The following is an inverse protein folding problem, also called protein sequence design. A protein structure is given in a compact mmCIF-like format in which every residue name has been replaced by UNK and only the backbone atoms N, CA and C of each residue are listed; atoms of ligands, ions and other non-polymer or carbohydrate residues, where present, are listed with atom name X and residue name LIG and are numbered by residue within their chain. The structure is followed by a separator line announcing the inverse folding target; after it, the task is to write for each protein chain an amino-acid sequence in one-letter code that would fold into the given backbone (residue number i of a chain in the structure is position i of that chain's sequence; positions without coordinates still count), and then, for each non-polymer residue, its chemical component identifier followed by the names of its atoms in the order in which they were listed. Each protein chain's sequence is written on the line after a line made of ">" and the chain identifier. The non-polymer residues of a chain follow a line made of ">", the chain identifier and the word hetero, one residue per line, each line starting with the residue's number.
data_IF_655389485141
#
_entry.id   IF_655389485141
#
_cell.length_a   1.000
_cell.length_b   1.000
_cell.length_c   1.000
_cell.angle_alpha   90.00
_cell.angle_beta   90.00
_cell.angle_gamma   90.00
#
_symmetry.space_group_name_H-M   'P 1'
#
loop_
_entity.id
_entity.type
_entity.pdbx_description
1 polymer ?
#
# COMPACT_ATOMS: atom_id res chain seq x y z
N UNK A 1 6.05 11.19 -19.19
CA UNK A 1 4.53 11.09 -21.26
C UNK A 1 5.79 11.05 -21.85
N UNK A 2 6.95 11.91 -21.56
CA UNK A 2 7.83 11.70 -23.15
C UNK A 2 8.17 10.63 -23.96
N UNK A 3 8.20 9.42 -22.94
CA UNK A 3 8.98 8.06 -23.07
C UNK A 3 7.51 7.58 -23.86
N UNK A 4 6.08 7.90 -24.01
CA UNK A 4 4.93 7.45 -24.47
C UNK A 4 4.22 6.41 -23.97
N UNK A 5 4.21 6.45 -22.12
CA UNK A 5 3.43 5.84 -20.80
C UNK A 5 2.24 6.35 -21.21
N UNK A 6 1.23 5.99 -21.16
CA UNK A 6 -0.29 6.34 -21.12
C UNK A 6 -1.24 6.01 -19.86
N UNK A 7 -0.35 5.00 -18.80
CA UNK A 7 -0.93 4.76 -17.98
C UNK A 7 -0.21 4.21 -16.74
N UNK A 8 0.33 4.60 -15.37
CA UNK A 8 0.84 4.40 -14.53
C UNK A 8 0.17 3.58 -13.38
N UNK A 9 1.27 3.12 -12.72
CA UNK A 9 0.20 2.37 -11.23
C UNK A 9 2.01 3.46 -9.98
N UNK A 10 1.15 3.75 -9.17
CA UNK A 10 1.72 4.84 -8.43
C UNK A 10 1.33 4.48 -6.75
N UNK A 11 2.70 3.87 -5.95
CA UNK A 11 2.51 2.98 -4.77
C UNK A 11 2.56 4.04 -3.64
N UNK A 12 2.13 4.09 -2.41
CA UNK A 12 2.66 4.86 -1.86
C UNK A 12 3.89 4.02 -0.71
N UNK A 13 4.00 4.10 0.80
CA UNK A 13 5.20 3.30 1.67
C UNK A 13 6.09 4.08 1.35
N UNK A 14 6.20 5.72 1.59
CA UNK A 14 7.26 6.20 2.11
C UNK A 14 6.78 7.15 3.34
N UNK A 15 5.50 6.90 3.82
CA UNK A 15 5.38 7.57 4.83
C UNK A 15 4.97 6.64 6.16
N UNK A 16 4.74 5.27 5.60
CA UNK A 16 4.65 4.14 6.20
C UNK A 16 3.64 4.54 7.86
N UNK A 17 3.23 5.63 8.68
CA UNK A 17 2.21 6.06 9.32
C UNK A 17 1.67 6.34 8.92
N UNK A 18 0.05 6.33 8.76
CA UNK A 18 -1.06 6.92 8.58
C UNK A 18 -1.58 8.19 8.04
N UNK A 19 -0.87 9.00 8.73
CA UNK A 19 -0.88 10.84 8.44
C UNK A 19 -0.11 11.07 7.18
N UNK A 20 1.11 10.74 6.95
CA UNK A 20 1.59 10.16 5.96
C UNK A 20 1.56 9.84 4.69
N UNK A 21 0.73 8.41 4.70
CA UNK A 21 0.56 7.68 4.03
C UNK A 21 -0.88 8.19 3.23
N UNK A 22 -1.75 8.63 4.33
CA UNK A 22 -2.96 10.03 3.76
C UNK A 22 -2.70 10.79 2.92
N UNK A 23 -1.61 11.62 3.16
CA UNK A 23 -1.08 12.68 2.52
C UNK A 23 -0.53 12.15 1.21
N UNK A 24 0.28 11.01 1.03
CA UNK A 24 0.61 10.55 -0.36
C UNK A 24 -0.70 9.89 -0.86
N UNK A 25 -1.48 9.62 -0.59
CA UNK A 25 -3.16 9.13 -1.03
C UNK A 25 -3.68 10.10 -1.65
N UNK A 26 -4.13 11.25 -1.31
CA UNK A 26 -4.16 12.36 -1.05
C UNK A 26 -3.80 13.28 -2.59
N UNK A 27 -2.56 13.07 -2.71
CA UNK A 27 -1.58 13.50 -3.48
C UNK A 27 -1.87 13.05 -4.68
N UNK A 28 -1.83 11.65 -4.68
CA UNK A 28 -1.69 10.47 -5.92
C UNK A 28 -3.24 11.11 -6.70
N UNK A 29 -4.28 10.62 -5.93
CA UNK A 29 -5.81 11.35 -6.33
C UNK A 29 -5.61 12.67 -6.58
N UNK A 30 -5.15 13.84 -6.37
CA UNK A 30 -4.85 15.20 -7.24
C UNK A 30 -4.48 14.81 -8.66
N UNK A 31 -3.15 14.00 -8.61
CA UNK A 31 -2.18 13.90 -9.47
C UNK A 31 -3.14 13.32 -11.07
N UNK A 32 -4.06 12.35 -10.23
CA UNK A 32 -4.37 11.70 -11.28
C UNK A 32 -6.18 12.74 -12.19
N UNK A 33 -6.44 13.66 -11.55
CA UNK A 33 -6.81 15.12 -11.99
C UNK A 33 -6.03 16.24 -12.92
N UNK A 34 -4.65 16.32 -12.87
CA UNK A 34 -3.84 17.22 -13.62
C UNK A 34 -3.04 16.49 -14.15
N UNK A 35 -3.00 15.13 -14.18
CA UNK A 35 -2.07 14.69 -16.06
C UNK A 35 -2.89 14.20 -16.81
N UNK A 36 -2.76 13.94 -18.07
CA UNK A 36 -3.30 13.56 -18.93
C UNK A 36 -2.66 11.69 -19.09
N UNK A 37 -2.81 11.22 -17.96
CA UNK A 37 -2.75 9.66 -18.11
C UNK A 37 -3.27 9.04 -17.36
N UNK A 38 -3.61 7.70 -17.18
CA UNK A 38 -4.27 6.94 -16.14
C UNK A 38 -3.26 6.08 -15.04
N UNK A 39 -4.07 6.93 -13.65
CA UNK A 39 -3.05 6.84 -12.35
C UNK A 39 -3.86 5.43 -11.40
N UNK A 40 -3.08 4.17 -11.47
CA UNK A 40 -3.83 3.16 -10.34
C UNK A 40 -3.16 3.81 -9.38
N UNK A 41 -3.76 3.84 -8.19
CA UNK A 41 -3.03 4.01 -6.73
C UNK A 41 -3.32 2.59 -5.83
N UNK A 42 -1.95 2.49 -5.58
CA UNK A 42 -1.72 1.29 -4.38
C UNK A 42 -1.63 1.52 -3.29
N UNK A 43 -1.89 1.09 -2.40
CA UNK A 43 -1.56 1.13 -1.02
C UNK A 43 -0.38 0.52 -0.65
N UNK A 44 0.96 0.96 0.11
CA UNK A 44 1.97 0.34 0.18
C UNK A 44 2.48 0.22 1.96
N UNK A 45 1.32 0.68 2.72
CA UNK A 45 1.71 0.88 4.18
C UNK A 45 2.90 -0.11 4.57
N UNK A 46 2.38 -0.96 4.15
CA UNK A 46 3.60 -1.87 4.81
C UNK A 46 5.09 -1.82 3.46
N UNK A 47 5.47 -1.22 3.58
CA UNK A 47 6.60 -1.08 2.20
C UNK A 47 8.21 -0.83 3.19
N UNK A 48 7.81 -0.94 4.71
CA UNK A 48 9.43 -0.78 5.73
C UNK A 48 8.52 -0.97 7.26
N UNK A 49 9.63 -1.18 7.96
CA UNK A 49 8.97 -0.75 9.27
C UNK A 49 10.10 0.26 10.27
N UNK A 50 9.30 1.33 10.80
CA UNK A 50 9.68 2.16 11.00
C UNK A 50 10.80 2.16 12.44
N UNK A 51 11.96 2.58 12.34
CA UNK A 51 12.80 2.29 13.56
C UNK A 51 12.82 2.40 15.11
N UNK A 52 11.42 2.26 15.61
CA UNK A 52 10.87 2.69 16.53
C UNK A 52 9.72 2.23 16.99
N UNK A 53 9.27 0.57 15.86
CA UNK A 53 8.19 -0.20 16.08
C UNK A 53 8.76 -1.30 15.73
N UNK A 54 8.29 -2.64 16.03
CA UNK A 54 8.47 -3.75 14.89
C UNK A 54 7.57 -4.33 14.12
N UNK A 55 8.14 -5.23 13.18
CA UNK A 55 6.92 -5.55 12.02
C UNK A 55 5.75 -5.89 12.70
N UNK A 56 5.41 -6.55 13.55
CA UNK A 56 4.27 -7.46 14.26
C UNK A 56 3.44 -5.88 14.53
N UNK A 57 4.05 -4.91 15.50
CA UNK A 57 3.41 -3.48 15.76
C UNK A 57 2.84 -2.65 15.01
N UNK A 58 3.52 -2.89 13.70
CA UNK A 58 3.19 -2.36 12.44
C UNK A 58 1.55 -3.24 11.38
N UNK A 59 1.99 -4.50 11.81
CA UNK A 59 1.40 -5.09 11.36
C UNK A 59 -0.83 -5.06 11.49
N UNK A 60 0.11 -5.31 12.84
CA UNK A 60 -1.36 -4.74 13.96
C UNK A 60 -2.16 -2.95 13.46
N UNK A 61 -1.26 -2.12 13.39
CA UNK A 61 -1.70 -1.00 13.15
C UNK A 61 -2.14 -1.04 11.57
N UNK A 62 -1.22 -1.41 10.42
CA UNK A 62 -2.13 -1.56 9.06
C UNK A 62 -3.47 -2.08 9.16
N UNK A 63 -3.73 -3.17 9.87
CA UNK A 63 -4.64 -4.25 9.86
C UNK A 63 -5.63 -4.08 10.39
N UNK A 64 -5.23 -3.25 11.62
CA UNK A 64 -6.87 -2.39 12.57
C UNK A 64 -7.15 -1.22 12.58
N UNK A 65 -6.27 0.03 12.23
CA UNK A 65 -6.19 1.03 11.79
C UNK A 65 -6.08 1.41 10.70
N UNK A 66 -5.23 1.60 9.88
CA UNK A 66 -4.65 1.68 8.22
C UNK A 66 -5.57 1.97 7.53
N UNK A 67 -5.85 0.49 7.36
CA UNK A 67 -6.64 0.02 6.00
C UNK A 67 -8.40 -0.08 6.74
N UNK A 68 -8.58 0.20 8.31
CA UNK A 68 -9.89 0.32 8.34
C UNK A 68 -10.12 2.34 7.94
N UNK A 69 -9.06 3.12 8.21
CA UNK A 69 -9.27 4.38 8.19
C UNK A 69 -9.51 4.58 6.21
N UNK A 70 -8.62 4.04 5.63
CA UNK A 70 -8.60 3.58 4.34
C UNK A 70 -10.02 3.00 3.42
N UNK A 71 -10.43 2.26 4.30
CA UNK A 71 -12.04 2.00 3.95
C UNK A 71 -12.84 3.06 4.08
N UNK A 72 -12.94 3.79 5.65
CA UNK A 72 -13.58 4.89 5.74
C UNK A 72 -13.83 5.53 4.32
N UNK A 73 -12.92 6.06 3.96
CA UNK A 73 -12.54 7.11 2.75
C UNK A 73 -12.91 6.85 1.35
N UNK A 74 -12.64 5.43 1.04
CA UNK A 74 -13.32 5.08 -0.10
C UNK A 74 -14.47 4.56 -0.41
N UNK A 75 -15.39 4.40 1.29
CA UNK A 75 -16.75 4.25 0.97
C UNK A 75 -17.32 5.60 0.68
N UNK A 76 -16.68 6.59 1.62
CA UNK A 76 -17.17 8.22 1.22
C UNK A 76 -16.89 8.52 -0.07
N UNK A 77 -15.90 8.02 -0.97
CA UNK A 77 -15.31 8.79 -2.29
C UNK A 77 -14.62 9.22 -2.28
N UNK A 78 -13.92 9.80 -1.25
CA UNK A 78 -12.66 10.64 -0.82
C UNK A 78 -11.69 10.30 -1.50
N UNK A 79 -11.86 8.84 -1.43
CA UNK A 79 -10.43 8.35 -2.27
C UNK A 79 -10.84 7.02 -3.44
N UNK A 80 -9.90 6.59 -4.15
CA UNK A 80 -10.33 5.86 -5.22
C UNK A 80 -8.88 4.89 -5.04
N UNK A 81 -8.62 4.20 -4.67
CA UNK A 81 -7.17 3.26 -4.32
C UNK A 81 -7.82 1.77 -5.04
N UNK A 82 -6.57 1.21 -5.86
CA UNK A 82 -7.28 -0.24 -6.37
C UNK A 82 -6.48 -1.05 -5.82
N UNK A 83 -5.44 -1.38 -5.79
CA UNK A 83 -4.37 -1.94 -4.76
C UNK A 83 -3.77 -2.22 -3.30
N UNK A 84 -3.51 -3.27 -3.00
CA UNK A 84 -2.56 -2.93 -1.84
C UNK A 84 -1.32 -3.79 -1.86
N UNK A 85 -0.06 -3.40 -1.68
CA UNK A 85 0.86 -3.92 -1.62
C UNK A 85 1.98 -4.12 -0.36
N UNK A 86 2.83 -5.13 0.08
CA UNK A 86 3.37 -5.34 0.78
C UNK A 86 4.58 -5.97 0.47
N UNK A 87 5.91 -5.17 1.27
CA UNK A 87 7.70 -5.60 0.92
C UNK A 87 7.60 -7.07 1.78
N UNK A 88 7.29 -8.39 1.11
CA UNK A 88 7.59 -9.50 1.95
C UNK A 88 8.77 -9.98 1.80
N UNK A 89 9.64 -9.06 2.63
CA UNK A 89 11.09 -10.12 2.84
C UNK A 89 11.52 -9.86 4.20
N UNK A 90 12.91 -10.86 4.33
CA UNK A 90 13.59 -11.06 5.48
C UNK A 90 13.93 -9.94 6.29
N UNK A 91 13.43 -9.76 7.78
CA UNK A 91 13.68 -8.26 8.35
C UNK A 91 12.86 -7.06 7.63
N UNK A 92 11.60 -7.17 6.84
CA UNK A 92 10.88 -5.82 7.27
C UNK A 92 9.02 -6.83 7.20
N UNK A 93 8.85 -7.67 6.81
CA UNK A 93 7.40 -8.20 6.91
C UNK A 93 8.04 -9.94 6.37
N UNK A 94 7.18 -11.00 7.46
CA UNK A 94 7.50 -12.03 6.73
C UNK A 94 6.14 -12.05 5.94
N UNK A 95 6.19 -13.43 5.72
CA UNK A 95 4.98 -14.33 4.59
C UNK A 95 3.54 -13.94 5.43
N UNK A 96 3.69 -14.51 7.23
CA UNK A 96 2.63 -14.31 7.69
C UNK A 96 1.62 -13.35 8.07
N UNK A 97 2.85 -12.18 8.19
CA UNK A 97 2.50 -10.71 8.23
C UNK A 97 1.69 -10.13 6.60
N UNK A 98 2.72 -10.35 5.90
CA UNK A 98 2.30 -9.86 4.59
C UNK A 98 1.29 -10.87 4.59
N UNK A 99 0.41 -12.09 4.87
CA UNK A 99 -0.82 -12.49 4.41
C UNK A 99 -1.96 -11.76 4.93
N UNK A 100 -1.76 -11.50 6.09
CA UNK A 100 -2.27 -10.88 7.10
C UNK A 100 -3.25 -9.49 6.69
N UNK A 101 -1.94 -8.83 6.36
CA UNK A 101 -2.28 -7.04 5.61
C UNK A 101 -2.87 -7.53 4.12
N UNK A 102 -2.09 -8.24 3.40
CA UNK A 102 -3.00 -8.26 2.07
C UNK A 102 -4.54 -9.11 2.21
N UNK A 103 -4.89 -10.10 3.23
CA UNK A 103 -6.02 -10.41 3.25
C UNK A 103 -7.06 -9.37 4.06
N UNK A 104 -6.76 -8.31 5.24
CA UNK A 104 -7.37 -7.16 5.12
C UNK A 104 -7.41 -6.21 4.15
N UNK A 105 -6.91 -5.56 3.31
CA UNK A 105 -6.98 -5.23 1.62
C UNK A 105 -7.91 -5.44 1.26
N UNK A 106 -7.52 -7.19 0.66
CA UNK A 106 -8.97 -8.02 0.22
C UNK A 106 -10.18 -7.74 0.92
N UNK A 107 -10.34 -7.84 2.32
CA UNK A 107 -11.73 -7.34 2.70
C UNK A 107 -12.38 -6.16 2.45
N UNK A 108 -11.68 -5.07 1.98
CA UNK A 108 -12.53 -3.78 1.51
C UNK A 108 -12.46 -3.68 0.16
N UNK A 109 -12.26 -4.45 -0.81
CA UNK A 109 -11.73 -4.42 -2.17
C UNK A 109 -10.95 -3.99 -2.92
N UNK A 110 -9.55 -4.20 -2.08
CA UNK A 110 -8.54 -3.73 -2.98
C UNK A 110 -7.62 -4.95 -3.42
N UNK A 111 -7.04 -5.11 -4.29
CA UNK A 111 -6.27 -6.21 -5.23
C UNK A 111 -4.89 -6.62 -4.46
N UNK A 112 -4.38 -7.53 -4.44
CA UNK A 112 -3.38 -7.71 -3.71
C UNK A 112 -2.40 -7.91 -4.90
N UNK A 113 -1.19 -7.17 -4.84
CA UNK A 113 -0.01 -7.24 -5.26
C UNK A 113 1.01 -7.74 -4.03
N UNK A 114 2.06 -7.74 -4.19
CA UNK A 114 3.43 -7.63 -2.81
C UNK A 114 4.68 -8.07 -4.03
N UNK A 115 5.51 -7.50 -2.86
CA UNK A 115 6.98 -7.19 -3.70
C UNK A 115 7.69 -8.36 -2.62
N UNK A 116 7.98 -9.45 -3.44
CA UNK A 116 8.66 -10.85 -3.02
C UNK A 116 9.64 -11.53 -3.90
N UNK A 117 10.46 -12.51 -2.69
CA UNK A 117 11.64 -12.69 -3.30
C UNK A 117 12.72 -11.55 -4.26
N UNK A 118 12.69 -10.62 -3.62
CA UNK A 118 13.71 -9.61 -4.27
C UNK A 118 14.98 -9.66 -3.88
N UNK A 119 15.08 -9.80 -2.40
CA UNK A 119 16.54 -10.10 -2.15
C UNK A 119 16.86 -11.70 -1.36
N UNK A 120 16.21 -12.01 -0.43
CA UNK A 120 16.06 -13.42 -0.32
C UNK A 120 15.13 -14.09 -1.16
N UNK A 121 15.19 -15.44 -1.10
CA UNK A 121 14.09 -16.74 -1.04
C UNK A 121 12.72 -16.79 0.44
N UNK A 122 12.04 -16.31 0.21
CA UNK A 122 11.03 -16.20 1.24
C UNK A 122 9.63 -17.14 0.66
N UNK A 123 9.88 -17.76 -0.47
CA UNK A 123 8.66 -18.77 -0.76
C UNK A 123 7.27 -18.13 -1.31
N UNK A 124 7.45 -16.64 -1.32
CA UNK A 124 6.52 -16.18 -2.00
C UNK A 124 5.95 -16.46 -2.96
N UNK A 125 4.64 -17.17 -3.62
CA UNK A 125 3.64 -17.78 -4.34
C UNK A 125 2.24 -17.45 -4.08
#
# INVERSE_FOLDING_TARGET
>A
LCAGTTYVECKTGYGLEWPDELRLLKLLEQARSHIPIGISITYCGAHAVPKNKTAEEMTEDIVNNQIKALKKLMDNKELNVSDIDVFCEKGVYDTEQSRRILLAGKQIGLEANFHGDELNYTGSA
#
